data_IF_678878543721
#
_entry.id   IF_678878543721
#
_cell.length_a   1.000
_cell.length_b   1.000
_cell.length_c   1.000
_cell.angle_alpha   90.00
_cell.angle_beta   90.00
_cell.angle_gamma   90.00
#
_symmetry.space_group_name_H-M   'P 1'
#
loop_
_entity.id
_entity.type
_entity.pdbx_description
1 polymer ?
#
# COMPACT_ATOMS: atom_id res chain seq x y z
N UNK A 1 20.11 4.97 30.09
CA UNK A 1 19.68 6.30 29.81
C UNK A 1 18.94 6.92 30.38
N UNK A 2 18.74 8.42 30.40
CA UNK A 2 17.62 8.85 31.02
C UNK A 2 16.83 10.04 29.71
N UNK A 3 17.09 10.14 28.64
CA UNK A 3 16.84 10.58 27.52
C UNK A 3 17.77 10.21 26.26
N UNK A 4 16.25 9.95 25.18
CA UNK A 4 16.81 9.82 23.84
C UNK A 4 16.40 10.72 22.70
N UNK A 5 17.26 11.15 21.63
CA UNK A 5 16.30 11.72 20.65
C UNK A 5 17.42 10.76 19.00
N UNK A 6 16.34 11.34 18.32
CA UNK A 6 16.85 10.63 16.39
C UNK A 6 16.78 11.73 15.50
N UNK A 7 17.33 11.49 14.98
CA UNK A 7 18.00 12.51 13.54
C UNK A 7 18.56 11.74 12.39
N UNK A 8 17.51 12.33 11.16
CA UNK A 8 17.92 11.52 9.81
C UNK A 8 19.41 12.22 9.25
N UNK A 9 20.14 11.03 9.42
CA UNK A 9 21.62 11.79 8.80
C UNK A 9 21.41 11.74 7.14
N UNK A 10 21.95 12.32 6.58
CA UNK A 10 22.26 12.64 5.18
C UNK A 10 22.81 11.55 4.73
N UNK A 11 22.00 10.32 4.03
CA UNK A 11 22.06 9.44 3.32
C UNK A 11 23.32 9.24 2.34
N UNK A 12 24.12 8.36 2.14
CA UNK A 12 25.20 9.03 1.14
C UNK A 12 24.36 9.00 -0.48
N UNK A 13 24.98 9.77 -0.93
CA UNK A 13 24.49 9.76 -2.13
C UNK A 13 24.71 7.80 -3.06
N UNK A 14 23.62 7.68 -3.63
CA UNK A 14 23.09 6.13 -3.78
C UNK A 14 24.41 5.84 -4.87
N UNK A 15 25.43 5.41 -4.73
CA UNK A 15 26.59 4.35 -5.29
C UNK A 15 26.01 3.43 -6.65
N UNK A 16 25.01 2.40 -6.04
CA UNK A 16 24.62 1.66 -6.29
C UNK A 16 23.16 1.95 -7.53
N UNK A 17 22.65 2.77 -7.35
CA UNK A 17 21.84 3.42 -8.34
C UNK A 17 22.37 4.04 -10.08
N UNK A 18 24.06 4.87 -9.52
CA UNK A 18 24.71 5.06 -10.51
C UNK A 18 24.71 3.98 -12.31
N UNK A 19 24.83 2.47 -11.45
CA UNK A 19 24.97 1.45 -12.14
C UNK A 19 23.72 1.43 -12.92
N UNK A 20 23.38 2.29 -13.67
CA UNK A 20 21.43 1.82 -14.65
C UNK A 20 21.91 0.73 -15.30
N UNK A 21 20.58 -0.25 -14.72
CA UNK A 21 20.40 -1.43 -15.76
C UNK A 21 20.56 -0.86 -16.85
N UNK A 22 21.34 -1.57 -18.19
CA UNK A 22 21.89 -1.55 -19.78
C UNK A 22 20.04 -2.16 -20.46
N UNK A 23 19.43 -2.95 -19.41
CA UNK A 23 18.41 -3.72 -19.86
C UNK A 23 16.90 -2.58 -19.90
N UNK A 24 16.14 -2.60 -20.88
CA UNK A 24 15.10 -2.24 -20.19
C UNK A 24 13.81 -2.77 -19.37
N UNK A 25 13.54 -2.33 -18.43
CA UNK A 25 12.13 -2.60 -17.40
C UNK A 25 11.49 -3.94 -18.03
N UNK A 26 11.20 -3.64 -19.30
CA UNK A 26 9.86 -4.92 -20.24
C UNK A 26 11.04 -6.45 -19.98
N UNK A 27 12.09 -6.56 -20.66
CA UNK A 27 12.87 -7.52 -20.82
C UNK A 27 13.23 -8.37 -19.37
N UNK A 28 13.16 -7.30 -18.44
CA UNK A 28 13.61 -8.00 -17.30
C UNK A 28 11.95 -8.85 -16.47
N UNK A 29 10.93 -8.24 -17.05
CA UNK A 29 9.43 -8.83 -16.54
C UNK A 29 9.11 -9.83 -18.06
N UNK A 30 9.95 -9.77 -18.65
CA UNK A 30 9.18 -10.79 -19.63
C UNK A 30 9.70 -11.92 -19.29
N UNK A 31 11.01 -12.00 -18.57
CA UNK A 31 12.14 -13.58 -18.57
C UNK A 31 11.44 -13.96 -16.77
N UNK A 32 10.87 -13.66 -16.44
CA UNK A 32 9.99 -14.01 -15.17
C UNK A 32 8.97 -15.31 -15.31
N UNK A 33 8.70 -15.80 -16.51
CA UNK A 33 7.78 -17.24 -16.75
C UNK A 33 6.99 -17.04 -17.62
N UNK A 34 5.80 -17.47 -17.04
CA UNK A 34 4.46 -17.26 -17.96
C UNK A 34 3.29 -17.39 -16.84
N UNK A 35 2.73 -16.25 -16.95
CA UNK A 35 0.94 -15.93 -16.70
C UNK A 35 -0.37 -16.75 -17.83
N UNK A 36 -1.40 -17.24 -17.20
CA UNK A 36 -2.44 -17.47 -17.55
C UNK A 36 -3.08 -16.32 -17.75
N UNK A 37 -4.08 -15.26 -18.21
CA UNK A 37 -5.50 -15.10 -17.43
C UNK A 37 -6.29 -15.33 -18.05
N UNK A 38 -7.51 -15.79 -16.97
CA UNK A 38 -8.95 -16.51 -17.44
C UNK A 38 -9.66 -15.79 -16.65
N UNK A 39 -10.88 -15.39 -17.35
CA UNK A 39 -12.48 -15.05 -16.58
C UNK A 39 -12.97 -16.75 -16.44
N UNK A 40 -13.54 -16.27 -14.60
CA UNK A 40 -13.84 -17.50 -13.91
C UNK A 40 -15.35 -17.30 -14.25
N UNK A 41 -16.34 -17.88 -15.64
CA UNK A 41 -17.06 -18.86 -16.26
C UNK A 41 -18.33 -17.53 -16.17
N UNK A 42 -19.51 -17.57 -15.85
CA UNK A 42 -20.36 -16.77 -16.17
C UNK A 42 -20.91 -15.71 -14.54
N UNK A 43 -19.66 -15.69 -14.23
CA UNK A 43 -19.27 -14.40 -12.78
C UNK A 43 -18.69 -13.46 -13.06
N UNK A 44 -18.48 -13.09 -14.23
CA UNK A 44 -17.32 -11.97 -14.03
C UNK A 44 -16.08 -11.70 -13.66
N UNK A 45 -15.71 -12.59 -12.45
CA UNK A 45 -14.56 -12.55 -12.08
C UNK A 45 -13.23 -13.10 -12.89
N UNK A 46 -12.30 -12.85 -12.03
CA UNK A 46 -10.76 -13.23 -12.90
C UNK A 46 -9.97 -14.10 -12.31
N UNK A 47 -8.99 -14.66 -13.07
CA UNK A 47 -8.03 -15.56 -12.52
C UNK A 47 -6.82 -15.35 -12.63
N UNK A 48 -5.65 -15.26 -12.06
CA UNK A 48 -3.94 -15.15 -12.97
C UNK A 48 -3.81 -16.62 -12.48
N UNK A 49 -3.02 -17.00 -13.06
CA UNK A 49 -2.62 -18.33 -12.92
C UNK A 49 -0.80 -18.50 -13.67
N UNK A 50 0.03 -18.93 -12.74
CA UNK A 50 1.63 -19.25 -12.89
C UNK A 50 2.21 -20.25 -12.38
N UNK A 51 3.44 -20.37 -12.68
CA UNK A 51 4.57 -21.80 -11.91
C UNK A 51 3.98 -21.44 -10.25
N UNK A 52 3.67 -22.14 -9.57
CA UNK A 52 3.10 -22.11 -8.41
C UNK A 52 2.43 -20.67 -7.86
N UNK A 53 2.07 -20.35 -8.50
CA UNK A 53 1.14 -18.46 -8.34
C UNK A 53 -0.33 -18.94 -9.28
N UNK A 54 -0.91 -18.49 -7.84
CA UNK A 54 -2.74 -18.15 -8.23
C UNK A 54 -3.37 -16.95 -7.76
N UNK A 55 -3.84 -16.29 -8.10
CA UNK A 55 -4.50 -15.09 -8.04
C UNK A 55 -6.25 -14.58 -8.75
N UNK A 56 -6.86 -14.51 -7.59
CA UNK A 56 -8.30 -14.81 -7.85
C UNK A 56 -9.00 -13.41 -7.21
N UNK A 57 -9.66 -13.05 -8.04
CA UNK A 57 -10.72 -11.57 -8.25
C UNK A 57 -12.12 -12.12 -8.48
N UNK A 58 -12.90 -12.09 -7.28
CA UNK A 58 -14.61 -12.24 -7.15
C UNK A 58 -15.38 -11.66 -8.09
N UNK A 59 -16.67 -11.94 -8.33
CA UNK A 59 -17.57 -11.21 -9.05
C UNK A 59 -18.09 -9.67 -9.01
N UNK A 60 -17.41 -9.47 -7.48
CA UNK A 60 -17.53 -8.51 -6.98
C UNK A 60 -16.09 -7.47 -7.06
N UNK A 61 -15.48 -8.17 -7.97
CA UNK A 61 -13.56 -7.10 -8.00
C UNK A 61 -12.71 -7.60 -7.04
N UNK A 62 -13.64 -8.03 -5.73
CA UNK A 62 -12.26 -7.83 -4.79
C UNK A 62 -11.37 -8.96 -5.13
N UNK A 63 -9.92 -8.48 -5.03
CA UNK A 63 -8.93 -9.81 -4.76
C UNK A 63 -9.55 -10.53 -3.47
N UNK A 64 -9.60 -12.00 -3.94
CA UNK A 64 -9.82 -13.26 -2.86
C UNK A 64 -9.11 -14.43 -2.54
N UNK A 65 -7.85 -14.49 -3.25
CA UNK A 65 -7.00 -15.23 -2.60
C UNK A 65 -5.58 -14.79 -3.97
N UNK A 66 -4.75 -14.95 -3.28
CA UNK A 66 -3.44 -14.86 -3.25
C UNK A 66 -2.87 -16.07 -2.33
N UNK A 67 -2.74 -17.05 -3.30
CA UNK A 67 -1.38 -18.37 -3.05
C UNK A 67 -0.52 -18.44 -4.25
N UNK A 68 0.72 -19.27 -3.40
CA UNK A 68 2.12 -19.08 -3.77
C UNK A 68 2.75 -20.40 -3.64
N UNK A 69 3.46 -21.30 -3.87
CA UNK A 69 3.59 -22.63 -4.34
C UNK A 69 3.08 -23.49 -2.42
N UNK A 70 1.67 -23.16 -3.13
CA UNK A 70 0.44 -24.08 -2.24
C UNK A 70 0.15 -23.30 -0.93
N UNK A 71 0.77 -21.85 -0.42
CA UNK A 71 0.47 -21.39 0.39
C UNK A 71 -0.66 -20.66 0.33
N UNK A 72 -1.32 -20.50 0.95
CA UNK A 72 -2.21 -19.11 0.93
C UNK A 72 -1.70 -17.62 1.61
N UNK A 73 -1.38 -16.76 1.11
CA UNK A 73 -0.62 -15.10 1.61
C UNK A 73 -1.79 -14.26 2.16
N UNK A 74 -2.80 -14.06 0.98
CA UNK A 74 -4.04 -12.92 1.60
C UNK A 74 -5.53 -13.50 0.82
N UNK A 75 -6.57 -13.44 2.06
CA UNK A 75 -7.57 -14.02 1.83
C UNK A 75 -8.56 -13.31 1.67
N UNK A 76 -8.10 -12.04 1.59
CA UNK A 76 -9.45 -10.84 1.24
C UNK A 76 -8.92 -9.07 0.78
N UNK A 77 -9.15 -8.71 -0.67
CA UNK A 77 -8.34 -7.20 -0.37
C UNK A 77 -7.30 -7.25 -1.21
N UNK A 78 -6.69 -6.24 -1.16
CA UNK A 78 -6.82 -4.98 -0.13
C UNK A 78 -8.19 -4.26 -0.89
N UNK A 79 -8.66 -3.43 -0.10
CA UNK A 79 -10.03 -2.47 -0.30
C UNK A 79 -9.78 -1.26 0.46
N UNK A 80 -10.67 -0.24 0.30
CA UNK A 80 -10.37 1.29 0.60
C UNK A 80 -11.16 1.50 2.01
N UNK A 81 -10.36 1.55 3.21
CA UNK A 81 -11.16 2.44 4.11
C UNK A 81 -10.84 3.57 4.48
N UNK A 82 -12.11 3.88 4.88
CA UNK A 82 -12.09 5.54 5.83
C UNK A 82 -12.58 6.18 7.05
N UNK A 83 -12.62 4.65 7.94
CA UNK A 83 -13.30 4.79 9.48
C UNK A 83 -12.02 3.80 10.00
N UNK A 84 -12.22 3.95 11.25
CA UNK A 84 -11.51 3.65 12.49
C UNK A 84 -12.49 3.22 13.48
N UNK A 85 -12.36 2.42 14.28
CA UNK A 85 -13.16 1.71 15.33
C UNK A 85 -12.88 3.38 16.42
N UNK A 86 -13.87 3.60 16.74
CA UNK A 86 -13.53 4.84 17.97
C UNK A 86 -13.23 4.99 18.80
N UNK A 87 -12.47 6.02 19.11
CA UNK A 87 -11.68 6.21 20.42
C UNK A 87 -12.47 6.72 21.82
N UNK A 88 -12.16 6.76 23.12
CA UNK A 88 -13.21 7.56 23.70
C UNK A 88 -13.33 9.17 23.51
N UNK A 89 -11.63 9.71 22.89
CA UNK A 89 -11.97 10.78 22.59
C UNK A 89 -12.97 11.10 21.17
N UNK A 90 -13.01 9.97 20.48
CA UNK A 90 -13.71 10.55 19.27
C UNK A 90 -15.09 10.02 19.42
N UNK A 91 -15.69 9.46 21.01
CA UNK A 91 -16.82 9.51 21.24
C UNK A 91 -17.25 10.92 21.97
N UNK A 92 -16.35 11.40 22.43
CA UNK A 92 -16.40 12.60 23.69
C UNK A 92 -16.44 13.77 22.66
N UNK A 93 -15.62 13.63 21.91
CA UNK A 93 -15.61 14.88 20.51
C UNK A 93 -16.49 14.67 19.78
N UNK A 94 -17.32 14.01 19.91
CA UNK A 94 -18.66 13.78 18.92
C UNK A 94 -18.38 13.68 17.50
N UNK A 95 -16.97 13.07 17.09
CA UNK A 95 -16.40 12.58 15.53
C UNK A 95 -17.10 11.09 15.57
N UNK A 96 -17.51 9.90 16.25
CA UNK A 96 -17.74 8.92 16.39
C UNK A 96 -19.15 9.27 15.87
N UNK A 97 -19.88 10.39 16.36
CA UNK A 97 -21.45 10.66 15.97
C UNK A 97 -21.50 11.51 14.46
N UNK A 98 -20.71 12.22 14.42
CA UNK A 98 -20.55 12.62 13.10
C UNK A 98 -20.37 11.11 11.72
N UNK A 99 -19.36 10.18 12.17
CA UNK A 99 -18.97 9.14 11.35
C UNK A 99 -20.27 8.14 11.47
N UNK A 100 -21.07 8.22 12.36
CA UNK A 100 -22.29 7.00 12.29
C UNK A 100 -23.39 8.17 11.39
N UNK A 101 -23.20 9.12 12.02
CA UNK A 101 -24.30 10.02 11.10
C UNK A 101 -24.20 10.30 9.57
N UNK A 102 -22.94 10.21 8.99
CA UNK A 102 -22.40 10.05 7.48
C UNK A 102 -22.55 8.80 6.90
N UNK A 103 -22.39 7.29 7.97
CA UNK A 103 -22.82 6.12 7.46
C UNK A 103 -21.45 5.35 7.58
N UNK A 104 -20.14 6.43 7.55
CA UNK A 104 -18.97 6.14 7.52
C UNK A 104 -18.70 4.47 8.48
N UNK A 105 -18.68 4.14 9.46
CA UNK A 105 -18.83 2.97 10.26
C UNK A 105 -19.38 1.72 9.39
N UNK A 106 -20.84 1.97 8.50
CA UNK A 106 -21.38 1.24 7.53
C UNK A 106 -20.23 1.67 5.93
N UNK A 107 -20.05 2.19 5.86
CA UNK A 107 -19.13 2.11 4.54
C UNK A 107 -18.78 0.57 3.44
N UNK A 108 -19.40 0.56 2.86
CA UNK A 108 -19.30 -0.53 1.49
C UNK A 108 -18.80 0.00 0.41
N UNK A 109 -18.10 -1.12 -0.24
CA UNK A 109 -17.13 -0.96 -1.73
C UNK A 109 -18.44 -1.56 -2.45
N UNK A 110 -18.79 -0.60 -3.84
CA UNK A 110 -19.76 -1.37 -4.73
C UNK A 110 -18.84 -1.19 -6.18
N UNK A 111 -18.59 -2.45 -6.70
CA UNK A 111 -18.02 -2.65 -7.84
C UNK A 111 -18.65 -1.59 -9.37
N UNK A 112 -18.26 -0.82 -9.67
CA UNK A 112 -18.50 0.43 -10.63
C UNK A 112 -18.28 -0.19 -12.19
N UNK A 113 -16.65 -1.15 -12.35
CA UNK A 113 -16.58 -1.91 -13.46
C UNK A 113 -15.21 -2.66 -12.62
N UNK A 114 -14.58 -3.91 -13.33
CA UNK A 114 -13.69 -4.18 -13.45
C UNK A 114 -12.78 -4.68 -15.00
N UNK A 115 -11.89 -4.65 -15.61
CA UNK A 115 -11.20 -4.72 -16.37
C UNK A 115 -9.96 -5.19 -16.40
N UNK A 116 -9.64 -6.69 -17.26
CA UNK A 116 -8.33 -7.43 -16.82
C UNK A 116 -7.88 -7.29 -18.56
N UNK A 117 -6.78 -7.47 -18.72
CA UNK A 117 -6.12 -7.47 -19.65
C UNK A 117 -4.77 -8.44 -18.76
N UNK A 118 -3.88 -8.56 -20.14
CA UNK A 118 -2.10 -9.50 -20.57
C UNK A 118 -1.39 -8.75 -21.46
N UNK A 119 -0.71 -7.76 -20.82
CA UNK A 119 0.33 -7.07 -21.64
C UNK A 119 1.64 -7.55 -22.44
N UNK A 120 2.04 -8.55 -21.38
CA UNK A 120 3.17 -10.03 -21.84
C UNK A 120 2.88 -10.74 -21.12
N UNK A 121 3.68 -12.29 -21.58
CA UNK A 121 3.61 -13.68 -21.18
C UNK A 121 3.35 -13.61 -19.59
N UNK A 122 4.71 -12.98 -19.12
CA UNK A 122 4.77 -12.80 -17.12
C UNK A 122 3.83 -11.48 -17.05
N UNK A 123 3.28 -10.93 -17.21
CA UNK A 123 2.65 -9.91 -16.50
C UNK A 123 1.05 -9.81 -16.75
N UNK A 124 -0.07 -9.95 -15.69
CA UNK A 124 -1.34 -9.73 -16.35
C UNK A 124 -1.49 -8.23 -15.69
N UNK A 125 -2.51 -7.81 -15.58
CA UNK A 125 -2.82 -6.40 -15.08
C UNK A 125 -4.74 -6.50 -14.96
N UNK A 126 -4.61 -5.77 -13.90
CA UNK A 126 -6.48 -6.15 -13.44
C UNK A 126 -6.63 -4.23 -12.65
N UNK A 127 -8.08 -4.05 -13.42
CA UNK A 127 -7.95 -2.88 -12.56
C UNK A 127 -9.56 -2.74 -12.11
N UNK A 128 -9.70 -2.54 -11.16
CA UNK A 128 -11.04 -2.02 -10.36
C UNK A 128 -11.62 -1.07 -10.06
N UNK A 129 -13.02 -0.28 -10.50
CA UNK A 129 -13.23 1.32 -9.74
C UNK A 129 -14.50 0.43 -8.88
N UNK A 130 -14.83 1.74 -7.86
CA UNK A 130 -15.46 1.51 -7.07
C UNK A 130 -15.79 2.23 -6.99
N UNK A 131 -17.43 2.75 -6.19
CA UNK A 131 -17.72 3.90 -5.33
C UNK A 131 -17.94 3.35 -3.95
N UNK A 132 -17.34 4.54 -2.84
CA UNK A 132 -18.00 3.79 -1.65
C UNK A 132 -19.53 4.64 -1.38
N UNK A 133 -20.00 3.52 -0.04
CA UNK A 133 -21.36 4.13 0.22
C UNK A 133 -21.76 3.74 1.51
N UNK A 134 -22.37 4.63 2.18
CA UNK A 134 -22.86 3.81 3.93
C UNK A 134 -24.13 3.14 3.54
N UNK A 135 -24.81 2.32 4.38
CA UNK A 135 -25.93 1.56 4.54
C UNK A 135 -26.69 2.47 4.57
N UNK A 136 -26.65 3.92 4.28
CA UNK A 136 -28.24 4.99 4.81
C UNK A 136 -28.13 5.27 3.30
N UNK A 137 -27.02 4.79 2.34
CA UNK A 137 -27.11 5.16 1.20
C UNK A 137 -26.09 6.19 0.35
N UNK A 138 -25.41 7.06 1.71
CA UNK A 138 -24.83 8.34 1.51
C UNK A 138 -23.47 8.29 0.65
N UNK A 139 -22.99 8.80 -0.62
CA UNK A 139 -21.58 8.71 -1.02
C UNK A 139 -20.70 8.91 -0.24
N UNK A 140 -19.57 8.03 0.03
CA UNK A 140 -18.46 8.49 0.63
C UNK A 140 -17.22 8.88 -0.01
N UNK A 141 -16.68 8.34 -1.60
CA UNK A 141 -16.11 8.68 -2.69
C UNK A 141 -15.92 7.71 -3.88
N UNK A 142 -15.23 7.78 -4.46
CA UNK A 142 -14.23 6.66 -5.52
C UNK A 142 -13.47 6.15 -5.10
N UNK A 143 -12.93 4.83 -5.77
CA UNK A 143 -11.31 4.97 -5.55
C UNK A 143 -11.59 3.26 -6.73
N UNK A 144 -9.97 3.58 -7.22
CA UNK A 144 -9.42 2.70 -8.42
C UNK A 144 -8.72 1.86 -7.85
N UNK A 145 -8.15 0.69 -7.99
CA UNK A 145 -7.21 0.02 -7.43
C UNK A 145 -6.61 -0.66 -8.78
N UNK A 146 -5.64 -0.61 -9.27
CA UNK A 146 -4.53 -1.46 -10.39
C UNK A 146 -3.84 -2.36 -9.96
N UNK A 147 -3.90 -3.34 -10.18
CA UNK A 147 -2.88 -4.58 -9.68
C UNK A 147 -1.81 -4.77 -11.02
N UNK A 148 -0.67 -4.95 -11.03
CA UNK A 148 0.33 -5.35 -12.10
C UNK A 148 0.96 -6.66 -11.38
N UNK A 149 0.19 -8.18 -11.61
CA UNK A 149 0.67 -9.45 -10.99
C UNK A 149 1.90 -9.59 -11.99
N UNK A 150 3.21 -10.21 -11.97
CA UNK A 150 4.41 -10.43 -12.41
C UNK A 150 4.15 -12.25 -12.11
N UNK A 151 4.90 -13.33 -12.70
CA UNK A 151 5.06 -14.34 -12.68
C UNK A 151 6.10 -15.02 -12.05
N UNK A 152 7.19 -14.04 -10.94
CA UNK A 152 7.16 -13.87 -9.93
C UNK A 152 6.61 -14.25 -8.58
N UNK A 153 5.31 -13.56 -8.78
CA UNK A 153 4.50 -13.42 -7.87
C UNK A 153 4.39 -12.38 -6.83
N UNK A 154 5.54 -11.16 -7.76
CA UNK A 154 5.15 -10.30 -6.87
C UNK A 154 3.67 -9.09 -7.66
N UNK A 155 3.35 -8.10 -6.61
CA UNK A 155 2.05 -7.68 -7.25
C UNK A 155 2.56 -6.12 -7.17
N UNK A 156 2.81 -5.31 -8.03
CA UNK A 156 2.21 -3.98 -7.54
C UNK A 156 0.89 -3.37 -7.94
N UNK A 157 0.71 -2.91 -6.08
CA UNK A 157 -1.25 -2.45 -6.09
C UNK A 157 -1.08 -0.80 -6.22
N UNK A 158 -0.88 -0.43 -7.15
CA UNK A 158 -1.99 0.92 -7.27
C UNK A 158 -3.19 1.80 -6.80
N UNK A 159 -3.34 2.10 -5.68
CA UNK A 159 -4.67 2.50 -5.68
C UNK A 159 -4.79 4.27 -5.33
N UNK A 160 -5.77 5.23 -6.49
CA UNK A 160 -6.65 6.08 -6.19
C UNK A 160 -7.94 6.25 -5.52
N UNK A 161 -8.17 7.00 -3.91
CA UNK A 161 -9.09 7.13 -3.30
C UNK A 161 -9.18 8.55 -4.03
N UNK A 162 -10.58 8.88 -4.02
CA UNK A 162 -11.25 10.46 -4.02
C UNK A 162 -12.54 10.70 -2.86
N UNK A 163 -12.35 10.44 -1.82
CA UNK A 163 -13.64 11.11 -0.94
C UNK A 163 -14.20 11.96 -1.65
N UNK A 164 -15.91 12.00 -1.15
CA UNK A 164 -16.97 13.15 -1.84
C UNK A 164 -16.88 14.41 -1.07
N UNK A 165 -16.77 14.90 -2.01
CA UNK A 165 -17.17 16.51 -1.77
C UNK A 165 -18.02 17.53 -2.19
N UNK A 166 -19.24 16.81 -2.31
CA UNK A 166 -20.57 17.13 -2.74
C UNK A 166 -21.31 18.36 -1.98
N UNK A 167 -20.70 19.56 -2.17
CA UNK A 167 -21.39 20.70 -1.99
C UNK A 167 -22.29 20.58 -0.93
N UNK A 168 -21.52 20.40 0.31
CA UNK A 168 -21.58 21.56 1.61
C UNK A 168 -20.89 22.89 2.05
N UNK A 169 -21.39 23.51 2.55
CA UNK A 169 -20.53 24.89 3.24
C UNK A 169 -18.90 24.85 3.22
N UNK A 170 -18.08 25.51 2.90
CA UNK A 170 -16.66 25.95 3.21
C UNK A 170 -16.47 25.40 4.55
N UNK A 171 -17.60 25.90 5.41
CA UNK A 171 -17.05 25.43 6.62
C UNK A 171 -17.31 23.40 6.90
N UNK A 172 -18.35 22.88 6.47
CA UNK A 172 -18.76 21.45 6.56
C UNK A 172 -18.80 20.93 4.84
N UNK A 173 -17.94 19.77 4.75
CA UNK A 173 -18.44 18.42 3.66
C UNK A 173 -19.11 17.69 4.12
N UNK A 174 -20.02 17.25 3.33
CA UNK A 174 -20.41 16.01 3.28
C UNK A 174 -20.55 15.42 4.13
N UNK A 175 -18.96 14.89 4.17
CA UNK A 175 -18.01 13.71 4.51
C UNK A 175 -17.36 14.70 6.41
N UNK A 176 -17.47 14.40 7.44
CA UNK A 176 -16.45 15.04 8.71
C UNK A 176 -14.92 15.06 8.02
N UNK A 177 -13.79 14.98 8.60
CA UNK A 177 -12.77 14.05 8.22
C UNK A 177 -12.69 12.82 9.17
N UNK A 178 -11.80 12.04 8.09
CA UNK A 178 -12.07 10.99 8.19
C UNK A 178 -11.48 10.26 9.57
N UNK A 179 -11.54 9.23 9.77
CA UNK A 179 -10.88 8.04 10.51
C UNK A 179 -9.46 7.54 9.73
N UNK A 180 -9.59 7.46 8.98
CA UNK A 180 -8.27 7.18 8.33
C UNK A 180 -8.73 7.41 6.41
N UNK A 181 -7.59 7.29 5.95
CA UNK A 181 -7.50 7.13 4.36
C UNK A 181 -6.24 6.17 3.73
N UNK A 182 -6.66 4.91 3.52
CA UNK A 182 -5.97 3.43 3.21
C UNK A 182 -6.99 2.53 2.44
N UNK A 183 -5.72 1.20 2.89
CA UNK A 183 -6.13 0.31 2.57
C UNK A 183 -6.14 -0.93 3.93
N UNK A 184 -7.50 -1.77 3.71
CA UNK A 184 -7.70 -2.69 4.62
C UNK A 184 -7.64 -4.05 3.63
N UNK A 185 -7.40 -5.07 4.13
CA UNK A 185 -6.92 -6.74 3.96
C UNK A 185 -6.54 -7.57 4.90
N UNK A 186 -6.92 -9.14 4.89
CA UNK A 186 -7.09 -10.14 5.82
C UNK A 186 -6.11 -10.97 5.39
N UNK A 187 -4.99 -11.47 5.69
CA UNK A 187 -3.88 -12.35 5.63
C UNK A 187 -4.62 -13.91 6.55
N UNK A 188 -4.06 -14.85 6.28
CA UNK A 188 -4.49 -16.34 7.29
C UNK A 188 -4.44 -15.79 8.87
N UNK A 189 -4.58 -16.72 9.33
CA UNK A 189 -4.44 -16.21 11.08
C UNK A 189 -3.45 -16.97 11.39
N UNK A 190 -2.71 -18.15 10.76
CA UNK A 190 -0.88 -18.45 11.05
C UNK A 190 -0.17 -17.46 10.64
N UNK A 191 -0.40 -15.85 10.13
CA UNK A 191 0.61 -15.18 10.26
C UNK A 191 0.68 -14.36 11.47
N UNK A 192 1.22 -15.04 12.48
CA UNK A 192 1.34 -14.66 13.87
C UNK A 192 2.40 -13.91 14.27
N UNK A 193 3.25 -13.73 12.67
CA UNK A 193 4.30 -12.86 13.37
C UNK A 193 4.55 -11.33 12.34
N UNK A 194 4.68 -10.30 13.33
CA UNK A 194 5.03 -8.72 12.28
C UNK A 194 6.28 -8.51 12.40
N UNK A 195 7.22 -8.85 11.27
CA UNK A 195 8.40 -7.16 11.36
C UNK A 195 8.17 -6.55 10.59
N UNK A 196 8.69 -5.02 11.38
CA UNK A 196 8.41 -3.66 10.60
C UNK A 196 9.39 -3.22 10.08
N UNK A 197 9.50 -1.96 9.57
CA UNK A 197 10.96 -1.02 9.48
C UNK A 197 10.33 0.53 9.46
N UNK A 198 10.07 1.00 10.71
CA UNK A 198 9.08 1.99 11.14
C UNK A 198 9.20 2.70 12.68
N UNK A 199 8.59 3.31 12.90
CA UNK A 199 8.45 3.57 14.36
C UNK A 199 8.15 2.63 15.02
N UNK A 200 8.61 2.58 16.43
CA UNK A 200 8.12 1.30 17.67
C UNK A 200 9.32 1.87 18.52
N UNK A 201 9.00 0.35 19.59
CA UNK A 201 8.42 -0.87 19.57
C UNK A 201 6.79 -0.56 20.19
N UNK A 202 6.41 0.21 20.73
CA UNK A 202 4.77 0.41 20.76
C UNK A 202 3.99 1.07 20.12
N UNK A 203 2.68 1.06 20.61
CA UNK A 203 1.56 1.71 19.65
C UNK A 203 2.03 3.39 19.80
N UNK A 204 1.50 3.42 18.53
CA UNK A 204 1.79 5.38 17.83
C UNK A 204 1.08 5.88 16.91
N UNK A 205 0.57 7.03 16.91
CA UNK A 205 -0.30 7.78 16.14
C UNK A 205 0.57 9.25 15.67
N UNK A 206 -0.20 9.77 14.44
CA UNK A 206 0.62 11.16 13.95
C UNK A 206 1.15 12.17 15.32
N UNK A 207 0.12 12.46 16.09
CA UNK A 207 -0.16 13.55 17.44
C UNK A 207 0.30 12.48 18.73
N UNK A 208 0.92 11.50 18.80
CA UNK A 208 1.02 10.39 19.34
C UNK A 208 2.56 9.55 19.54
N UNK A 209 3.52 10.23 18.58
CA UNK A 209 4.64 9.47 18.28
C UNK A 209 5.86 9.95 18.34
N UNK A 210 6.04 11.43 19.14
CA UNK A 210 7.18 11.13 19.66
C UNK A 210 8.32 10.51 19.84
N UNK A 211 7.90 9.81 20.92
CA UNK A 211 8.51 8.27 21.60
C UNK A 211 9.20 7.57 21.43
N UNK A 212 8.58 7.42 19.83
CA UNK A 212 8.75 6.24 18.67
C UNK A 212 9.84 6.16 18.07
N UNK A 213 10.76 5.09 18.45
CA UNK A 213 12.03 5.45 17.57
C UNK A 213 12.04 4.45 15.90
N UNK A 214 12.56 5.69 15.43
CA UNK A 214 12.69 4.60 14.01
C UNK A 214 13.52 3.41 13.91
N UNK A 215 12.89 2.39 13.56
CA UNK A 215 14.00 0.92 13.45
C UNK A 215 13.09 -0.18 12.60
N UNK A 216 13.67 -1.50 13.03
CA UNK A 216 13.38 -2.43 12.42
C UNK A 216 12.97 -2.88 14.18
N UNK A 217 11.96 -3.95 13.93
CA UNK A 217 10.97 -4.14 15.13
C UNK A 217 10.42 -5.82 14.64
N UNK A 218 10.33 -6.37 15.75
CA UNK A 218 9.16 -7.71 15.85
C UNK A 218 8.24 -8.05 17.03
N UNK A 219 7.28 -8.52 16.39
CA UNK A 219 6.39 -8.76 17.47
C UNK A 219 5.58 -10.04 16.92
N UNK A 220 4.79 -10.45 18.05
CA UNK A 220 3.99 -11.23 17.81
C UNK A 220 2.41 -10.23 17.30
N UNK A 221 1.65 -10.83 16.78
CA UNK A 221 0.37 -10.00 16.12
C UNK A 221 0.02 -9.59 17.41
N UNK A 222 -1.16 -11.16 18.28
CA UNK A 222 -1.48 -10.53 19.32
C UNK A 222 -0.66 -10.00 20.53
N UNK A 223 0.35 -9.67 20.15
CA UNK A 223 0.78 -8.19 21.38
C UNK A 223 1.36 -6.84 20.70
N UNK A 224 0.86 -6.82 19.09
CA UNK A 224 0.57 -5.38 18.48
C UNK A 224 -0.85 -5.27 19.47
N UNK A 225 -2.21 -5.76 19.30
CA UNK A 225 -2.99 -5.13 20.23
C UNK A 225 -3.05 -4.64 21.83
N UNK A 226 -3.61 -3.57 21.94
CA UNK A 226 -3.66 -2.60 23.31
C UNK A 226 -4.66 -2.90 23.69
N UNK A 227 -4.34 -3.52 25.05
CA UNK A 227 -6.31 -3.86 25.38
C UNK A 227 -6.72 -3.18 26.44
N UNK A 228 -7.19 -2.13 25.68
CA UNK A 228 -8.07 -0.89 26.52
C UNK A 228 -9.63 -1.23 27.12
N UNK A 229 -9.57 -1.34 28.39
CA UNK A 229 -10.81 -1.77 28.85
C UNK A 229 -12.08 -1.52 28.11
N UNK A 230 -12.55 -0.29 27.60
CA UNK A 230 -13.30 -0.25 26.36
C UNK A 230 -12.57 -0.54 25.36
N UNK A 231 -12.76 -1.68 24.29
CA UNK A 231 -12.35 -1.90 22.61
C UNK A 231 -12.53 -0.67 21.97
N UNK A 232 -11.28 0.14 21.20
CA UNK A 232 -10.95 0.81 20.51
C UNK A 232 -10.13 0.55 19.47
N UNK A 233 -9.94 1.45 18.24
CA UNK A 233 -8.69 1.66 17.56
C UNK A 233 -7.57 1.61 18.27
N UNK A 234 -6.43 0.72 18.23
CA UNK A 234 -5.84 0.52 18.45
C UNK A 234 -4.54 -0.49 17.75
N UNK A 235 -3.22 -0.83 18.71
CA UNK A 235 -1.68 -1.58 17.84
C UNK A 235 -1.49 -0.26 16.07
N UNK A 236 -1.28 0.64 16.27
CA UNK A 236 -0.78 1.58 15.26
C UNK A 236 0.26 1.23 15.63
N UNK A 237 1.12 1.59 14.15
CA UNK A 237 2.20 1.95 14.04
C UNK A 237 3.25 2.84 12.61
N UNK A 238 3.75 3.98 13.63
CA UNK A 238 3.34 5.15 12.36
C UNK A 238 5.04 5.58 11.21
N UNK A 239 5.18 6.19 10.25
CA UNK A 239 6.62 6.09 9.86
C UNK A 239 7.13 4.74 8.72
N UNK A 240 5.98 3.86 8.92
CA UNK A 240 6.41 2.08 8.55
C UNK A 240 6.57 2.32 6.65
N UNK A 241 7.93 2.34 6.68
CA UNK A 241 8.31 1.73 5.14
C UNK A 241 7.52 0.25 4.59
N UNK A 242 8.10 -0.88 5.27
CA UNK A 242 7.48 -1.91 4.77
C UNK A 242 7.11 -2.78 6.06
N UNK A 243 6.40 -3.69 6.33
CA UNK A 243 6.02 -4.71 6.89
C UNK A 243 5.90 -6.23 6.33
N UNK A 244 6.29 -6.93 7.06
CA UNK A 244 6.38 -8.60 6.68
C UNK A 244 5.41 -9.30 7.54
N UNK A 245 4.28 -9.76 7.14
CA UNK A 245 3.47 -11.12 8.07
C UNK A 245 3.77 -11.89 7.99
N UNK A 246 4.07 -13.00 8.68
CA UNK A 246 4.90 -14.28 8.68
C UNK A 246 4.22 -15.48 9.75
N UNK A 247 4.10 -16.72 9.26
CA UNK A 247 4.15 -17.47 10.42
C UNK A 247 5.16 -17.55 11.13
N UNK A 248 4.90 -17.94 12.39
CA UNK A 248 5.53 -17.79 13.84
C UNK A 248 6.79 -19.31 13.36
N UNK A 249 7.91 -19.03 14.37
CA UNK A 249 8.91 -20.36 13.75
C UNK A 249 9.28 -19.88 15.48
N UNK A 250 9.49 -21.43 16.15
CA UNK A 250 9.80 -21.68 17.50
C UNK A 250 10.75 -20.67 18.33
N UNK A 251 10.79 -19.53 18.81
CA UNK A 251 10.24 -19.76 20.48
C UNK A 251 9.46 -18.51 21.18
N UNK A 252 8.82 -18.39 22.13
CA UNK A 252 8.31 -17.41 22.24
C UNK A 252 8.47 -16.06 23.20
N UNK A 253 9.74 -16.14 23.25
CA UNK A 253 10.46 -15.04 23.89
C UNK A 253 11.52 -13.69 23.16
N UNK A 254 11.34 -13.86 22.11
CA UNK A 254 12.20 -12.50 21.59
C UNK A 254 11.28 -11.62 22.30
N UNK A 255 11.12 -10.80 22.70
CA UNK A 255 10.74 -9.24 22.98
C UNK A 255 12.20 -8.44 22.66
N UNK A 256 12.76 -9.08 21.30
CA UNK A 256 13.91 -7.90 20.92
C UNK A 256 13.49 -6.75 20.83
N UNK A 257 13.68 -5.67 21.43
CA UNK A 257 14.20 -4.27 21.95
C UNK A 257 15.37 -3.79 22.49
N UNK A 258 15.51 -2.36 21.66
CA UNK A 258 16.22 -2.18 22.03
C UNK A 258 18.32 -1.85 21.36
N UNK A 259 18.32 -1.16 20.58
CA UNK A 259 19.82 -0.98 20.01
C UNK A 259 20.48 -1.62 18.73
N UNK A 260 20.88 -0.79 17.89
CA UNK A 260 21.01 -1.80 16.57
C UNK A 260 22.46 -2.44 16.34
N UNK A 261 22.99 -1.93 17.27
CA UNK A 261 24.43 -2.96 17.08
C UNK A 261 24.92 -4.06 17.46
N UNK A 262 23.80 -4.87 17.66
CA UNK A 262 23.64 -6.54 17.85
C UNK A 262 23.05 -7.27 16.65
N UNK A 263 22.83 -6.24 16.05
CA UNK A 263 21.60 -7.42 14.52
C UNK A 263 22.63 -8.10 13.84
N UNK A 264 24.08 -8.16 13.98
CA UNK A 264 24.63 -8.63 12.96
C UNK A 264 24.77 -10.29 13.44
N UNK A 265 24.35 -10.71 14.94
CA UNK A 265 24.11 -11.98 15.13
C UNK A 265 23.14 -12.73 14.94
N UNK A 266 22.06 -12.38 14.65
CA UNK A 266 20.88 -13.08 14.80
C UNK A 266 20.65 -13.97 13.27
N UNK A 267 21.00 -15.04 13.42
CA UNK A 267 20.87 -16.93 12.80
C UNK A 267 19.82 -17.03 12.94
N UNK A 268 18.17 -16.47 12.05
CA UNK A 268 17.01 -16.39 12.30
C UNK A 268 16.35 -18.48 11.85
N UNK A 269 18.24 -18.94 11.15
CA UNK A 269 17.60 -20.24 10.52
C UNK A 269 18.13 -21.48 11.45
N UNK A 270 17.80 -21.35 12.64
CA UNK A 270 17.88 -22.94 13.22
C UNK A 270 17.02 -23.46 13.33
N UNK A 271 15.54 -22.86 12.62
CA UNK A 271 14.68 -24.02 12.05
C UNK A 271 14.75 -24.76 11.17
N UNK A 272 14.06 -26.07 10.89
CA UNK A 272 14.08 -26.66 9.89
C UNK A 272 12.96 -26.64 8.46
N UNK A 273 12.54 -25.69 9.38
CA UNK A 273 11.61 -25.45 7.86
C UNK A 273 12.29 -23.30 7.48
N UNK A 274 11.64 -22.61 6.56
CA UNK A 274 11.58 -21.37 6.51
C UNK A 274 10.30 -21.27 6.27
N UNK A 275 10.09 -19.56 6.41
CA UNK A 275 9.04 -19.38 7.32
C UNK A 275 8.32 -18.49 5.97
N UNK A 276 7.00 -18.92 5.85
CA UNK A 276 5.47 -18.41 4.93
C UNK A 276 5.26 -17.33 5.14
N UNK A 277 4.92 -16.56 4.42
CA UNK A 277 4.66 -14.85 4.60
C UNK A 277 4.30 -14.04 3.87
N UNK A 278 4.10 -12.84 3.82
CA UNK A 278 3.96 -11.79 2.86
C UNK A 278 4.68 -10.58 3.28
N UNK A 279 5.11 -9.83 2.26
CA UNK A 279 5.71 -8.21 2.68
C UNK A 279 5.28 -7.40 1.84
N UNK A 280 4.91 -6.39 2.53
CA UNK A 280 4.32 -5.08 2.10
C UNK A 280 5.19 -3.68 2.23
N UNK A 281 5.63 -3.48 0.93
CA UNK A 281 6.47 -2.63 0.48
C UNK A 281 5.97 -1.24 0.62
N UNK A 282 5.89 0.11 0.82
CA UNK A 282 5.74 1.38 0.48
C UNK A 282 6.42 2.05 -0.46
N UNK A 283 6.29 2.11 -2.20
CA UNK A 283 6.42 2.33 -3.18
C UNK A 283 6.60 3.67 -3.62
N UNK A 284 7.62 4.41 -4.38
CA UNK A 284 7.61 5.52 -5.15
C UNK A 284 7.40 6.67 -4.38
N UNK A 285 6.40 7.57 -4.71
CA UNK A 285 5.81 8.41 -4.21
C UNK A 285 5.14 8.23 -2.55
N UNK A 286 4.39 7.42 -2.62
CA UNK A 286 3.51 7.02 -1.47
C UNK A 286 4.58 7.56 0.03
N UNK A 287 3.76 7.34 0.61
CA UNK A 287 3.84 8.34 1.69
C UNK A 287 4.53 7.19 3.05
N UNK A 288 5.29 7.51 3.88
CA UNK A 288 5.48 6.38 5.09
C UNK A 288 4.51 5.91 5.62
N UNK A 289 3.21 4.80 5.87
CA UNK A 289 2.33 4.18 6.45
C UNK A 289 2.08 4.36 8.05
N UNK A 290 0.71 4.65 8.23
CA UNK A 290 0.22 4.34 9.23
C UNK A 290 0.17 3.09 9.02
N UNK A 291 0.28 1.80 9.95
CA UNK A 291 -0.25 0.87 9.90
C UNK A 291 -1.04 0.10 11.20
N UNK A 292 -1.93 -1.61 11.36
CA UNK A 292 -1.89 -1.90 12.08
C UNK A 292 -2.48 -3.30 11.67
N UNK A 293 -2.21 -4.35 12.49
CA UNK A 293 -2.31 -5.86 12.28
C UNK A 293 -2.79 -6.31 13.53
N UNK A 294 -4.29 -6.86 13.51
CA UNK A 294 -5.11 -7.31 14.37
C UNK A 294 -5.89 -8.62 14.03
N UNK A 295 -6.21 -9.46 15.36
CA UNK A 295 -7.02 -10.56 14.84
C UNK A 295 -8.49 -9.80 15.04
N UNK A 296 -8.72 -9.01 15.16
CA UNK A 296 -10.28 -8.37 15.63
C UNK A 296 -10.02 -7.13 14.69
N UNK A 297 -11.37 -7.23 14.20
CA UNK A 297 -11.52 -6.15 12.89
C UNK A 297 -12.12 -4.95 13.32
N UNK A 298 -11.91 -3.68 12.71
CA UNK A 298 -12.28 -2.06 13.04
C UNK A 298 -13.96 -2.46 14.15
N UNK A 299 -15.05 -2.87 13.14
CA UNK A 299 -16.48 -3.54 13.38
C UNK A 299 -16.26 -4.26 14.48
N UNK A 300 -15.65 -5.14 14.92
CA UNK A 300 -15.70 -6.03 16.33
C UNK A 300 -14.86 -4.96 17.43
N UNK A 301 -13.99 -4.44 16.95
CA UNK A 301 -13.20 -3.41 17.86
C UNK A 301 -14.67 -2.52 18.75
N UNK A 302 -15.33 -1.79 17.64
CA UNK A 302 -16.60 -0.70 17.60
C UNK A 302 -17.70 -1.53 18.35
N UNK A 303 -18.05 -2.33 18.55
CA UNK A 303 -19.28 -3.11 18.66
C UNK A 303 -19.30 -4.09 19.86
N UNK A 304 -17.81 -3.85 20.65
CA UNK A 304 -17.24 -4.69 21.76
C UNK A 304 -17.27 -3.86 23.59
N UNK A 305 -18.06 -4.14 24.15
CA UNK A 305 -17.90 -3.10 24.99
C UNK A 305 -16.79 -3.29 26.33
N UNK A 306 -16.13 -4.71 26.28
CA UNK A 306 -15.24 -5.06 27.53
C UNK A 306 -14.62 -6.00 26.32
N UNK A 307 -13.25 -5.76 26.82
CA UNK A 307 -11.88 -6.52 25.92
C UNK A 307 -12.56 -8.23 25.46
N UNK A 308 -13.02 -8.95 26.54
CA UNK A 308 -13.64 -10.26 27.02
C UNK A 308 -14.70 -10.51 25.67
N UNK A 309 -15.32 -9.96 25.26
CA UNK A 309 -16.07 -9.70 24.09
C UNK A 309 -15.52 -9.76 22.72
N UNK A 310 -14.16 -9.17 22.26
CA UNK A 310 -13.74 -9.38 21.31
C UNK A 310 -13.60 -11.03 20.80
N UNK A 311 -13.51 -11.11 19.66
CA UNK A 311 -13.88 -12.49 18.93
C UNK A 311 -13.08 -12.47 17.79
N UNK A 312 -11.94 -13.15 17.45
CA UNK A 312 -11.20 -13.14 15.74
C UNK A 312 -11.95 -13.83 14.96
N UNK A 313 -12.18 -12.94 14.12
CA UNK A 313 -12.71 -13.49 12.83
C UNK A 313 -12.23 -14.95 11.88
N UNK A 314 -10.67 -15.32 12.50
CA UNK A 314 -10.61 -16.55 11.83
C UNK A 314 -9.13 -16.17 10.25
N UNK A 315 -8.86 -14.82 10.77
CA UNK A 315 -7.50 -14.27 9.90
C UNK A 315 -7.38 -12.78 10.86
N UNK A 316 -5.46 -12.27 10.47
CA UNK A 316 -5.69 -10.87 10.38
C UNK A 316 -6.00 -10.20 9.77
N UNK A 317 -6.39 -9.06 10.19
CA UNK A 317 -6.87 -7.65 9.87
C UNK A 317 -6.08 -7.23 10.03
N UNK A 318 -5.37 -6.45 8.13
CA UNK A 318 -4.00 -5.51 8.35
C UNK A 318 -4.76 -4.21 7.85
N UNK A 319 -4.56 -2.95 8.63
CA UNK A 319 -4.65 -1.58 8.06
C UNK A 319 -3.55 -1.17 7.45
N UNK A 320 -3.21 -0.16 6.20
CA UNK A 320 -2.05 -0.08 5.75
C UNK A 320 -3.31 1.72 5.00
N UNK A 321 -2.45 2.34 5.81
CA UNK A 321 -2.88 3.38 5.78
C UNK A 321 -1.77 5.28 5.22
N UNK A 322 -2.42 5.70 4.18
CA UNK A 322 -0.99 6.83 3.82
C UNK A 322 -2.06 8.52 4.67
N UNK A 323 -2.89 8.30 5.34
CA UNK A 323 -3.03 9.15 5.95
C UNK A 323 -4.13 8.69 7.55
N UNK A 324 -3.80 9.13 8.60
CA UNK A 324 -4.58 8.32 9.91
C UNK A 324 -4.77 9.76 10.37
N UNK A 325 -5.97 10.07 11.32
CA UNK A 325 -6.38 11.01 11.88
C UNK A 325 -5.66 10.85 13.78
N UNK A 326 -5.41 11.67 14.32
CA UNK A 326 -4.52 12.14 15.45
C UNK A 326 -6.05 11.14 16.43
N UNK A 327 -5.55 10.78 17.70
CA UNK A 327 -5.97 10.02 18.54
C UNK A 327 -6.27 11.70 19.77
N UNK A 328 -5.69 12.32 19.79
CA UNK A 328 -6.18 13.77 20.45
C UNK A 328 -5.65 13.13 21.87
N UNK A 329 -6.47 14.02 22.45
CA UNK A 329 -6.84 14.24 24.03
C UNK A 329 -5.89 15.27 25.20
N UNK A 330 -6.38 16.25 24.68
CA UNK A 330 -5.97 17.81 25.74
C UNK A 330 -7.20 17.40 26.75
N UNK A 331 -8.54 17.30 26.19
CA UNK A 331 -9.27 17.04 26.62
C UNK A 331 -10.74 16.00 26.39
N UNK A 332 -11.04 14.85 27.29
CA UNK A 332 -11.94 13.99 26.49
C UNK A 332 -13.73 14.46 26.55
N UNK A 333 -13.96 15.34 26.54
CA UNK A 333 -15.30 16.27 26.69
C UNK A 333 -15.86 17.69 25.87
N UNK A 334 -14.38 17.89 25.06
CA UNK A 334 -15.10 18.70 24.23
C UNK A 334 -14.77 18.57 22.66
N UNK A 335 -15.14 19.01 21.35
CA UNK A 335 -15.04 19.15 20.38
C UNK A 335 -13.99 19.17 20.24
N UNK A 336 -12.97 20.61 20.36
CA UNK A 336 -12.33 21.05 19.92
C UNK A 336 -10.56 20.81 20.67
N UNK A 337 -10.93 19.77 21.87
CA UNK A 337 -10.24 19.58 22.45
C UNK A 337 -9.09 18.09 22.29
N UNK A 338 -10.28 17.18 21.42
CA UNK A 338 -9.86 15.68 20.80
C UNK A 338 -8.77 16.17 20.06
N UNK A 339 -9.01 16.22 18.79
CA UNK A 339 -8.04 16.32 18.01
C UNK A 339 -7.39 17.70 17.06
N UNK A 340 -6.17 17.62 16.96
CA UNK A 340 -5.65 18.97 16.87
C UNK A 340 -5.66 19.26 15.05
N UNK A 341 -6.47 20.36 14.43
CA UNK A 341 -6.35 20.65 12.93
C UNK A 341 -4.97 20.10 12.01
N UNK A 342 -3.92 19.80 12.39
CA UNK A 342 -2.90 19.68 11.52
C UNK A 342 -2.78 18.18 11.40
N UNK A 343 -3.70 17.18 12.32
CA UNK A 343 -3.99 15.84 12.34
C UNK A 343 -5.49 15.37 11.75
N UNK A 344 -5.86 16.08 10.91
CA UNK A 344 -7.37 15.52 10.40
C UNK A 344 -6.79 15.12 8.62
N UNK A 345 -7.59 13.90 8.48
CA UNK A 345 -8.05 13.47 7.33
C UNK A 345 -8.91 14.03 6.68
N UNK A 346 -8.41 15.10 5.96
CA UNK A 346 -9.39 15.91 5.30
C UNK A 346 -10.26 15.08 3.89
N UNK A 347 -11.54 15.18 3.66
CA UNK A 347 -11.98 14.83 2.78
C UNK A 347 -11.83 15.25 1.04
N UNK A 348 -11.31 16.25 1.42
CA UNK A 348 -11.18 17.36 0.20
C UNK A 348 -9.26 16.72 -0.88
N UNK A 349 -9.49 15.79 0.32
CA UNK A 349 -7.83 15.85 -0.13
C UNK A 349 -8.06 13.67 -1.16
N UNK A 350 -7.92 13.86 -2.26
CA UNK A 350 -7.94 12.78 -3.17
C UNK A 350 -6.27 12.28 -2.41
N UNK A 351 -6.31 10.61 -2.43
CA UNK A 351 -5.08 9.93 -1.54
C UNK A 351 -4.20 9.02 -2.92
N UNK A 352 -3.45 8.95 -3.40
CA UNK A 352 -2.35 8.01 -4.40
C UNK A 352 -1.73 7.56 -3.17
N UNK A 353 -2.03 5.84 -3.53
CA UNK A 353 -0.42 4.63 -3.08
C UNK A 353 0.01 3.77 -4.10
N UNK A 354 1.28 3.57 -3.89
CA UNK A 354 1.65 1.96 -4.64
C UNK A 354 1.92 1.10 -3.49
N UNK A 355 1.67 -0.04 -3.48
CA UNK A 355 2.46 -0.82 -2.61
C UNK A 355 2.98 -1.67 -3.65
N UNK A 356 3.67 -2.37 -3.25
CA UNK A 356 3.94 -3.97 -3.61
C UNK A 356 4.10 -5.47 -2.45
N UNK A 357 3.14 -6.15 -2.96
CA UNK A 357 2.76 -7.02 -2.34
C UNK A 357 4.27 -8.13 -2.64
N UNK A 358 5.29 -8.90 -1.78
CA UNK A 358 5.70 -9.76 -2.33
C UNK A 358 5.56 -11.27 -1.27
N UNK A 359 5.40 -12.23 -1.87
CA UNK A 359 5.37 -13.85 -1.39
C UNK A 359 6.70 -13.71 -1.02
N UNK A 360 6.67 -14.64 0.14
CA UNK A 360 7.47 -15.60 0.91
C UNK A 360 7.39 -16.71 1.33
N UNK A 361 8.05 -18.13 0.22
CA UNK A 361 7.59 -19.18 0.61
C UNK A 361 9.07 -19.74 0.47
N UNK A 362 9.29 -21.65 1.17
CA UNK A 362 10.55 -22.12 1.05
C UNK A 362 11.78 -21.85 -0.19
N UNK A 363 10.25 -22.40 -1.77
CA UNK A 363 11.10 -22.08 -2.87
C UNK A 363 11.35 -20.78 -3.43
N UNK A 364 10.94 -19.56 -2.97
CA UNK A 364 10.83 -18.49 -3.33
C UNK A 364 11.98 -17.58 -2.54
N UNK A 365 12.44 -18.01 -1.46
CA UNK A 365 13.77 -17.40 -1.00
C UNK A 365 13.22 -16.89 0.34
N UNK A 366 14.68 -16.03 1.38
CA UNK A 366 13.61 -15.69 2.72
C UNK A 366 13.35 -14.21 2.67
N UNK A 367 13.28 -13.29 3.67
CA UNK A 367 13.12 -12.08 3.36
C UNK A 367 14.03 -11.66 2.77
N UNK A 368 13.60 -10.62 1.43
CA UNK A 368 14.28 -9.81 0.78
C UNK A 368 14.45 -8.76 1.30
N UNK A 369 15.71 -8.57 1.77
CA UNK A 369 16.70 -7.27 2.18
C UNK A 369 15.62 -6.06 1.66
N UNK A 370 14.95 -5.03 2.74
CA UNK A 370 14.05 -4.46 2.15
C UNK A 370 14.44 -3.38 1.51
N UNK A 371 15.91 -3.22 1.96
CA UNK A 371 16.54 -2.55 0.64
C UNK A 371 17.01 -2.56 -0.37
N UNK A 372 17.17 -4.24 -0.75
CA UNK A 372 17.31 -4.33 -2.06
C UNK A 372 15.60 -4.52 -2.87
N UNK A 373 14.83 -4.66 -2.14
CA UNK A 373 13.53 -4.48 -2.38
C UNK A 373 12.97 -3.32 -2.79
N UNK A 374 13.49 -2.17 -2.64
CA UNK A 374 13.30 -1.25 -2.90
C UNK A 374 14.50 -0.24 -4.17
N UNK A 375 14.99 -1.41 -4.30
CA UNK A 375 16.18 -1.21 -5.47
C UNK A 375 15.95 -1.97 -6.79
N UNK A 376 14.82 -2.94 -7.04
CA UNK A 376 14.70 -3.90 -7.74
C UNK A 376 13.26 -3.44 -8.73
N UNK A 377 13.29 -2.44 -9.87
CA UNK A 377 11.98 -2.79 -10.80
C UNK A 377 12.09 -1.11 -10.33
N UNK A 378 12.74 -0.04 -11.35
CA UNK A 378 11.85 1.10 -11.17
C UNK A 378 10.16 1.07 -11.57
N UNK A 379 9.27 1.76 -10.91
CA UNK A 379 7.74 1.99 -11.68
C UNK A 379 8.74 2.10 -13.06
N UNK A 380 7.10 1.83 -13.54
CA UNK A 380 6.78 2.14 -14.76
C UNK A 380 6.31 3.76 -15.22
N UNK A 381 7.72 4.42 -14.94
CA UNK A 381 7.96 5.54 -15.32
C UNK A 381 9.04 6.25 -15.87
N UNK A 382 8.73 6.28 -17.14
CA UNK A 382 8.66 7.88 -17.63
C UNK A 382 8.14 7.77 -19.10
N UNK A 383 7.95 6.53 -19.46
CA UNK A 383 7.29 6.78 -20.94
C UNK A 383 5.65 6.47 -20.83
N UNK A 384 5.52 5.17 -19.89
CA UNK A 384 3.88 5.06 -19.41
C UNK A 384 2.83 5.70 -19.11
N UNK A 385 3.53 6.69 -17.99
CA UNK A 385 2.55 7.93 -18.03
C UNK A 385 1.79 8.35 -18.57
N UNK A 386 1.86 8.83 -19.96
CA UNK A 386 1.63 9.06 -20.87
C UNK A 386 -0.10 8.14 -21.48
N UNK A 387 0.45 7.05 -21.25
CA UNK A 387 -0.21 5.70 -21.88
C UNK A 387 -1.57 6.02 -20.86
N UNK A 388 -0.94 5.94 -19.58
CA UNK A 388 -1.94 5.34 -18.44
C UNK A 388 -3.10 6.45 -17.96
N UNK A 389 -2.72 7.84 -17.86
CA UNK A 389 -3.35 9.06 -18.67
C UNK A 389 -4.37 9.20 -19.22
N UNK A 390 -4.25 8.75 -20.57
CA UNK A 390 -5.03 8.51 -21.62
C UNK A 390 -6.41 7.38 -21.42
N UNK A 391 -5.99 6.74 -19.89
CA UNK A 391 -7.15 5.42 -19.90
C UNK A 391 -7.68 5.74 -18.13
N UNK A 392 -8.20 6.83 -17.71
CA UNK A 392 -8.81 7.36 -16.83
C UNK A 392 -9.87 8.42 -17.50
N UNK A 393 -11.16 7.96 -16.73
CA UNK A 393 -12.62 8.06 -17.50
C UNK A 393 -13.03 9.31 -18.04
N UNK A 394 -13.91 9.28 -19.37
CA UNK A 394 -14.70 9.90 -19.71
C UNK A 394 -15.49 8.92 -19.68
N UNK A 395 -17.15 9.71 -19.23
CA UNK A 395 -18.38 8.96 -18.73
C UNK A 395 -18.57 8.01 -19.69
N UNK A 396 -19.16 6.87 -18.95
CA UNK A 396 -19.73 5.66 -19.85
C UNK A 396 -21.06 5.50 -20.45
N UNK A 397 -20.68 5.39 -21.69
CA UNK A 397 -21.78 5.31 -23.20
C UNK A 397 -21.63 4.39 -23.82
N UNK A 398 -20.46 3.80 -23.98
CA UNK A 398 -19.80 3.13 -24.87
C UNK A 398 -18.74 1.84 -25.18
N UNK A 399 -19.05 1.24 -24.27
CA UNK A 399 -18.37 0.03 -23.31
C UNK A 399 -17.58 -0.92 -24.17
N UNK A 400 -18.33 -1.55 -24.97
CA UNK A 400 -17.75 -2.92 -26.01
C UNK A 400 -16.78 -2.57 -26.76
N UNK A 401 -17.08 -1.56 -27.85
CA UNK A 401 -16.30 -1.59 -28.89
C UNK A 401 -14.98 -0.72 -28.47
N UNK A 402 -15.04 0.17 -27.47
CA UNK A 402 -14.09 0.89 -26.77
C UNK A 402 -12.41 -0.09 -25.99
N UNK A 403 -13.19 -1.21 -25.75
CA UNK A 403 -12.50 -2.22 -25.04
C UNK A 403 -11.12 -2.50 -25.53
N UNK A 404 -12.04 -2.83 -26.91
CA UNK A 404 -11.29 -3.57 -28.40
C UNK A 404 -10.26 -2.37 -28.80
N UNK A 405 -10.56 -1.10 -28.63
CA UNK A 405 -10.14 0.13 -29.68
C UNK A 405 -8.99 0.32 -28.29
N UNK A 406 -9.45 0.11 -27.27
CA UNK A 406 -8.20 0.88 -25.85
C UNK A 406 -6.84 -0.66 -26.36
N UNK A 407 -7.61 -1.81 -26.71
CA UNK A 407 -6.45 -2.53 -26.71
C UNK A 407 -5.59 -2.77 -27.51
N UNK A 408 -5.66 -2.12 -28.68
CA UNK A 408 -5.56 -1.91 -30.64
C UNK A 408 -4.94 -0.93 -30.41
N UNK A 409 -5.43 0.49 -29.56
CA UNK A 409 -4.47 1.45 -29.54
C UNK A 409 -2.71 1.29 -28.55
N UNK A 410 -3.31 0.85 -27.18
CA UNK A 410 -2.35 -0.27 -26.44
C UNK A 410 -1.29 -1.09 -26.94
N UNK A 411 -1.94 -1.70 -28.00
CA UNK A 411 -0.56 -2.74 -29.00
C UNK A 411 -0.13 -2.10 -29.81
N UNK A 412 -0.68 -1.22 -30.97
CA UNK A 412 -0.32 0.04 -32.09
C UNK A 412 0.77 0.69 -31.35
N UNK A 413 0.65 1.60 -30.33
CA UNK A 413 1.94 2.43 -29.50
C UNK A 413 2.64 1.42 -28.45
N UNK A 414 2.29 0.35 -28.98
CA UNK A 414 3.58 -0.54 -28.14
C UNK A 414 4.68 -0.92 -29.25
N UNK A 415 3.88 -1.30 -30.76
CA UNK A 415 4.79 -1.39 -31.80
C UNK A 415 5.26 0.07 -32.60
N UNK A 416 4.51 0.99 -32.32
CA UNK A 416 5.10 2.93 -32.76
C UNK A 416 5.95 3.25 -32.39
N UNK A 417 6.39 2.63 -30.95
CA UNK A 417 7.60 3.14 -30.13
C UNK A 417 8.53 2.58 -30.08
N UNK A 418 8.40 1.21 -30.96
CA UNK A 418 9.44 0.51 -30.69
C UNK A 418 9.65 -0.61 -31.96
N UNK A 419 10.00 0.23 -32.92
CA UNK A 419 9.53 -0.26 -34.62
C UNK A 419 10.49 -1.34 -34.90
N UNK A 420 11.61 -1.41 -34.20
CA UNK A 420 12.41 -2.26 -34.55
C UNK A 420 12.76 -3.68 -34.17
N UNK A 421 12.30 -4.89 -34.23
CA UNK A 421 12.66 -6.28 -33.92
C UNK A 421 13.17 -7.00 -34.76
N UNK A 422 14.20 -6.32 -35.87
CA UNK A 422 14.29 -7.17 -36.92
C UNK A 422 15.68 -6.93 -37.07
N UNK A 423 16.47 -5.69 -37.17
CA UNK A 423 17.23 -5.09 -37.75
C UNK A 423 18.34 -4.32 -36.97
N UNK A 424 19.23 -4.84 -36.44
CA UNK A 424 20.66 -4.55 -36.40
C UNK A 424 21.66 -5.64 -36.07
N UNK A 425 22.16 -5.80 -37.57
CA UNK A 425 23.37 -6.72 -38.05
C UNK A 425 24.24 -5.82 -38.77
N UNK A 426 25.36 -5.03 -38.50
CA UNK A 426 26.03 -4.15 -39.36
C UNK A 426 25.29 -2.83 -39.56
N UNK A 427 25.73 -1.44 -39.15
CA UNK A 427 27.26 -1.67 -39.31
C UNK A 427 27.41 0.45 -39.15
N UNK A 428 28.37 0.46 -38.04
CA UNK A 428 28.99 1.58 -37.67
C UNK A 428 30.33 2.04 -37.63
N UNK A 429 30.79 1.58 -38.81
CA UNK A 429 32.46 2.47 -38.67
C UNK A 429 32.28 3.32 -39.24
N UNK A 430 33.16 4.35 -39.04
CA UNK A 430 33.99 5.47 -38.52
C UNK A 430 33.54 6.74 -37.52
N UNK A 431 34.54 7.78 -37.56
CA UNK A 431 35.34 8.43 -36.19
C UNK A 431 35.64 9.54 -37.09
N UNK A 432 35.61 10.93 -36.36
CA UNK A 432 35.27 12.02 -36.68
C UNK A 432 35.91 13.54 -37.41
N UNK A 433 35.97 14.38 -37.06
CA UNK A 433 36.71 15.46 -35.95
C UNK A 433 35.42 16.88 -35.86
N UNK A 434 35.82 17.14 -34.42
CA UNK A 434 36.29 18.60 -33.69
C UNK A 434 34.67 19.53 -34.17
N UNK A 435 35.28 20.80 -33.56
CA UNK A 435 35.44 21.38 -32.38
C UNK A 435 35.29 22.80 -32.29
N UNK A 436 35.11 23.66 -31.00
CA UNK A 436 34.69 24.74 -30.36
C UNK A 436 33.51 24.91 -30.52
N UNK A 437 33.10 25.97 -29.32
CA UNK A 437 34.07 27.32 -28.84
C UNK A 437 32.75 27.92 -27.64
N UNK A 438 33.59 28.94 -26.63
CA UNK A 438 32.89 30.32 -25.45
C UNK A 438 32.78 28.87 -24.35
N UNK A 439 33.56 29.74 -23.67
CA UNK A 439 32.94 29.49 -21.90
C UNK A 439 32.74 30.76 -21.55
N UNK A 440 31.73 31.05 -20.23
CA UNK A 440 31.16 31.83 -19.33
C UNK A 440 31.57 33.20 -18.92
N UNK A 441 30.54 34.30 -18.21
CA UNK A 441 31.10 35.12 -17.64
C UNK A 441 29.97 35.07 -16.30
N UNK A 442 30.82 35.47 -14.79
CA UNK A 442 30.37 35.92 -13.81
C UNK A 442 29.01 36.64 -13.32
N UNK A 443 28.30 36.83 -12.29
CA UNK A 443 27.24 37.67 -12.10
C UNK A 443 27.46 39.24 -11.36
N UNK A 444 26.78 40.02 -11.39
CA UNK A 444 26.49 41.10 -10.48
C UNK A 444 25.28 41.10 -9.46
N UNK A 445 25.87 41.72 -8.52
CA UNK A 445 24.79 41.74 -6.78
C UNK A 445 23.77 42.90 -6.60
N UNK A 446 23.12 42.88 -5.71
CA UNK A 446 22.73 43.51 -4.96
C UNK A 446 22.41 45.11 -5.26
N UNK A 447 21.01 45.11 -4.84
CA UNK A 447 20.71 46.63 -4.13
C UNK A 447 19.22 46.63 -3.29
N UNK A 448 19.31 47.10 -2.57
CA UNK A 448 18.03 47.11 -1.66
C UNK A 448 16.66 48.27 -1.33
N UNK A 449 16.01 48.27 -0.49
CA UNK A 449 15.21 49.06 -0.60
C UNK A 449 14.13 49.00 -1.20
N UNK A 450 12.79 49.23 -1.48
CA UNK A 450 12.26 49.65 -0.19
C UNK A 450 11.01 48.81 0.13
#
# INVERSE_FOLDING_TARGET
RVGTQQFVLPLPPNSAAAAAATTPLWREVAALGQLSLACLGASDGWRVEGDGLLVEFGADGALRTLQVDGETLLTDGPQTCMWRAPTDNDEAGGYAHLWRSAGLDTSRSVLEGMRAWQPLPSLAVITTDWRQVGANGQPHGTSSLTYMIHADGQIEVRCLMQPTVQSGSASEPPLPTLGRLGLHMTVPPTFERAVWLGNGPHENYPDRCAAAVFGRYSRQVRSLHTPYIVPSENGGRGGVQWLALTTTQGHENDEMAEFPERASHFNPYGSVTKPVGLVVCREGLTPPLQMSASYYSAANLAAASHDHELHSSGAVHVHLDVQHMGVGGHDSWTKLATVGADYYVSPRQNAAMSLRLMPMTPRRGEMPDVCVAQRARPILTSGAQVLLRAVLPQPLSEAPAKAAQANAIAQALFTANYPNMEAEQSTYSHFPPTAEQYSPAPPAGSNSTS
#
